data_IF_839969862920
#
_entry.id   IF_839969862920
#
_cell.length_a   1.000
_cell.length_b   1.000
_cell.length_c   1.000
_cell.angle_alpha   90.00
_cell.angle_beta   90.00
_cell.angle_gamma   90.00
#
_symmetry.space_group_name_H-M   'P 1'
#
loop_
_entity.id
_entity.type
_entity.pdbx_description
1 polymer ?
#
# COMPACT_ATOMS: atom_id res chain seq x y z
N UNK A 1 27.53 -19.30 -28.29
CA UNK A 1 26.62 -18.65 -27.41
C UNK A 1 25.50 -18.02 -28.59
N UNK A 2 24.53 -17.90 -28.64
CA UNK A 2 23.08 -18.19 -29.59
C UNK A 2 23.36 -16.69 -29.68
N UNK A 3 24.18 -15.12 -29.60
CA UNK A 3 24.32 -14.05 -29.58
C UNK A 3 25.43 -13.41 -30.38
N UNK A 4 26.06 -14.57 -30.51
CA UNK A 4 27.14 -14.16 -31.21
C UNK A 4 27.07 -14.21 -32.63
N UNK A 5 25.78 -14.68 -33.32
CA UNK A 5 25.61 -14.80 -34.71
C UNK A 5 25.41 -13.26 -35.24
N UNK A 6 26.11 -12.51 -36.16
CA UNK A 6 25.42 -11.22 -35.93
C UNK A 6 24.01 -11.04 -36.93
N UNK A 7 23.72 -12.28 -37.52
CA UNK A 7 22.16 -12.17 -38.24
C UNK A 7 21.36 -12.58 -37.04
N UNK A 8 21.51 -12.97 -36.41
CA UNK A 8 20.42 -13.87 -35.13
C UNK A 8 20.50 -12.32 -33.48
N UNK A 9 21.00 -11.45 -33.44
CA UNK A 9 21.59 -10.26 -33.40
C UNK A 9 20.42 -9.32 -34.05
N UNK A 10 20.65 -8.83 -35.31
CA UNK A 10 20.20 -8.32 -36.21
C UNK A 10 18.06 -8.35 -35.89
N UNK A 11 18.18 -10.15 -36.09
CA UNK A 11 16.94 -10.07 -35.69
C UNK A 11 15.81 -10.08 -34.50
N UNK A 12 16.73 -10.22 -33.33
CA UNK A 12 16.66 -9.60 -32.17
C UNK A 12 16.41 -8.57 -31.44
N UNK A 13 16.67 -7.42 -32.46
CA UNK A 13 16.99 -5.98 -32.89
C UNK A 13 15.78 -5.58 -33.26
N UNK A 14 14.95 -6.02 -34.41
CA UNK A 14 13.90 -5.95 -34.88
C UNK A 14 12.81 -6.34 -34.29
N UNK A 15 12.84 -7.32 -33.56
CA UNK A 15 11.87 -7.84 -32.64
C UNK A 15 11.91 -6.66 -31.53
N UNK A 16 12.45 -6.58 -31.27
CA UNK A 16 12.72 -5.47 -30.25
C UNK A 16 11.99 -3.74 -30.70
N UNK A 17 12.02 -3.86 -31.61
CA UNK A 17 12.28 -2.60 -32.33
C UNK A 17 10.24 -1.99 -32.33
N UNK A 18 9.85 -3.52 -33.47
CA UNK A 18 8.21 -4.08 -33.31
C UNK A 18 7.57 -3.38 -31.90
N UNK A 19 8.35 -4.15 -31.30
CA UNK A 19 7.70 -4.37 -29.69
C UNK A 19 7.65 -3.30 -29.32
N UNK A 20 8.89 -2.28 -29.04
CA UNK A 20 8.09 -1.00 -28.83
C UNK A 20 8.11 -0.39 -29.21
N UNK A 21 7.33 -0.33 -30.93
CA UNK A 21 6.41 0.79 -31.33
C UNK A 21 5.01 0.33 -31.17
N UNK A 22 4.78 -1.45 -30.89
CA UNK A 22 3.55 -1.56 -30.19
C UNK A 22 2.89 -1.46 -28.83
N UNK A 23 4.20 -0.98 -28.24
CA UNK A 23 3.91 -1.20 -26.92
C UNK A 23 3.34 0.56 -26.94
N UNK A 24 4.05 1.59 -27.56
CA UNK A 24 4.05 2.91 -27.53
C UNK A 24 2.21 3.30 -28.27
N UNK A 25 1.79 2.52 -29.09
CA UNK A 25 0.74 2.41 -29.73
C UNK A 25 -0.47 1.71 -28.87
N UNK A 26 0.20 0.72 -28.11
CA UNK A 26 -0.89 0.29 -26.92
C UNK A 26 -1.19 1.24 -25.97
N UNK A 27 0.08 2.41 -25.48
CA UNK A 27 0.00 3.03 -24.35
C UNK A 27 -0.96 4.19 -24.58
N UNK A 28 -0.61 4.75 -26.05
CA UNK A 28 -1.67 5.90 -26.60
C UNK A 28 -3.57 5.42 -26.43
N UNK A 29 -3.72 4.09 -26.67
CA UNK A 29 -4.50 3.77 -26.81
C UNK A 29 -5.40 3.73 -25.50
N UNK A 30 -4.41 3.43 -24.41
CA UNK A 30 -4.51 3.24 -22.88
C UNK A 30 -5.38 4.36 -22.49
N UNK A 31 -4.45 5.42 -22.96
CA UNK A 31 -4.35 6.98 -22.56
C UNK A 31 -6.10 7.56 -22.99
N UNK A 32 -5.96 7.28 -24.15
CA UNK A 32 -7.55 7.65 -24.57
C UNK A 32 -8.46 6.95 -23.77
N UNK A 33 -8.49 5.92 -23.60
CA UNK A 33 -9.37 5.28 -22.61
C UNK A 33 -9.86 5.64 -21.27
N UNK A 34 -8.28 5.48 -20.77
CA UNK A 34 -8.34 6.40 -19.20
C UNK A 34 -8.54 7.70 -19.08
N UNK A 35 -8.45 8.58 -20.34
CA UNK A 35 -8.98 9.95 -20.27
C UNK A 35 -10.69 10.42 -19.68
N UNK A 36 -11.47 9.24 -19.89
CA UNK A 36 -12.87 9.25 -19.49
C UNK A 36 -12.82 8.87 -18.18
N UNK A 37 -12.36 8.45 -17.45
CA UNK A 37 -12.19 8.29 -16.00
C UNK A 37 -11.35 9.13 -15.41
N UNK A 38 -10.21 9.52 -15.79
CA UNK A 38 -9.81 11.10 -15.67
C UNK A 38 -10.54 12.13 -15.52
N UNK A 39 -11.45 12.67 -16.08
CA UNK A 39 -12.30 13.54 -16.11
C UNK A 39 -13.68 13.36 -14.70
N UNK A 40 -13.81 11.79 -14.47
CA UNK A 40 -14.57 11.71 -13.40
C UNK A 40 -13.99 11.44 -11.98
N UNK A 41 -12.61 11.80 -12.35
CA UNK A 41 -11.47 11.51 -10.46
C UNK A 41 -11.52 13.38 -10.34
N UNK A 42 -11.85 14.31 -11.37
CA UNK A 42 -11.50 15.54 -11.22
C UNK A 42 -12.44 16.38 -10.03
N UNK A 43 -12.95 15.55 -9.01
CA UNK A 43 -13.55 16.13 -7.89
C UNK A 43 -12.31 15.60 -6.74
N UNK A 44 -12.40 16.89 -5.91
CA UNK A 44 -11.44 16.53 -4.86
C UNK A 44 -11.73 15.73 -3.86
N UNK A 45 -10.61 14.47 -3.95
CA UNK A 45 -11.09 13.31 -3.16
C UNK A 45 -10.47 13.84 -1.59
N UNK A 46 -11.80 13.63 -0.61
CA UNK A 46 -11.70 13.84 0.60
C UNK A 46 -11.97 12.98 1.14
N UNK A 47 -10.50 12.62 1.50
CA UNK A 47 -10.21 11.09 2.12
C UNK A 47 -10.02 11.87 3.82
N UNK A 48 -11.10 11.46 4.26
CA UNK A 48 -11.34 10.85 6.02
C UNK A 48 -10.79 9.95 5.91
N UNK A 49 -9.75 9.66 7.16
CA UNK A 49 -9.93 8.14 7.91
C UNK A 49 -10.12 8.31 9.14
N UNK A 50 -10.58 7.47 9.54
CA UNK A 50 -11.28 7.80 11.26
C UNK A 50 -10.33 6.29 11.83
N UNK A 51 -9.97 6.57 12.98
CA UNK A 51 -9.37 5.61 14.12
C UNK A 51 -10.07 4.57 14.52
N UNK A 52 -9.62 3.66 13.81
CA UNK A 52 -9.86 2.02 13.92
C UNK A 52 -10.02 2.18 15.52
N UNK A 53 -11.36 1.48 16.29
CA UNK A 53 -11.05 0.92 17.64
C UNK A 53 -9.64 -0.07 18.11
N UNK A 54 -8.73 0.64 18.54
CA UNK A 54 -7.58 -0.46 19.37
C UNK A 54 -8.14 -1.41 20.02
N UNK A 55 -8.16 -2.73 19.60
CA UNK A 55 -8.45 -3.74 20.65
C UNK A 55 -7.92 -3.87 21.74
N UNK A 56 -9.17 -3.43 22.69
CA UNK A 56 -8.48 -3.36 24.72
C UNK A 56 -8.89 -5.04 24.79
N UNK A 57 -7.46 -5.37 25.42
CA UNK A 57 -7.33 -6.83 25.85
C UNK A 57 -8.28 -6.04 27.52
N UNK A 58 -9.53 -7.68 27.09
CA UNK A 58 -10.34 -7.48 28.17
C UNK A 58 -9.54 -7.21 29.37
N UNK A 59 -10.09 -6.52 30.51
CA UNK A 59 -9.79 -6.64 31.85
C UNK A 59 -9.67 -7.53 32.44
N UNK A 60 -8.69 -8.24 32.91
CA UNK A 60 -9.22 -9.72 33.68
C UNK A 60 -9.74 -9.40 35.01
N UNK A 61 -10.99 -10.31 35.06
CA UNK A 61 -11.90 -10.34 36.23
C UNK A 61 -11.38 -10.18 37.10
N UNK A 62 -11.82 -8.99 38.05
CA UNK A 62 -10.83 -8.89 38.79
C UNK A 62 -11.00 -9.91 40.25
N UNK A 63 -12.01 -11.08 40.54
CA UNK A 63 -12.91 -12.36 41.22
C UNK A 63 -11.30 -13.19 41.14
N UNK A 64 -10.40 -13.07 39.89
CA UNK A 64 -9.36 -14.92 39.98
C UNK A 64 -7.92 -13.91 39.88
N UNK A 65 -7.79 -12.53 39.72
CA UNK A 65 -6.14 -11.94 39.46
C UNK A 65 -5.66 -11.66 40.68
N UNK A 66 -5.36 -12.70 41.50
CA UNK A 66 -4.09 -12.73 43.15
C UNK A 66 -2.72 -11.71 42.99
N UNK A 67 -2.78 -11.13 41.55
CA UNK A 67 -1.34 -10.36 41.47
C UNK A 67 -1.33 -8.80 41.28
N UNK A 68 -2.31 -7.95 41.77
CA UNK A 68 -2.88 -7.11 41.46
C UNK A 68 -3.00 -5.86 42.59
N UNK A 69 -2.78 -6.54 43.59
CA UNK A 69 -2.84 -5.05 45.05
C UNK A 69 -1.47 -4.51 44.95
N UNK A 70 -2.11 -3.31 44.46
CA UNK A 70 -0.76 -2.34 44.25
C UNK A 70 -0.70 -1.70 46.31
N UNK A 71 0.24 -2.53 46.62
CA UNK A 71 0.36 -2.20 48.36
C UNK A 71 1.41 -0.41 48.07
N UNK A 72 0.36 0.65 48.13
CA UNK A 72 0.73 2.02 48.17
C UNK A 72 0.90 2.59 49.46
N UNK A 73 1.79 2.63 50.42
CA UNK A 73 1.46 3.57 51.60
C UNK A 73 0.87 5.06 51.96
N UNK A 74 0.32 4.41 52.98
CA UNK A 74 -0.85 6.05 53.11
C UNK A 74 0.32 7.40 53.52
N UNK A 75 -0.11 8.36 52.96
CA UNK A 75 0.23 9.80 53.32
C UNK A 75 0.00 9.90 54.44
N UNK A 76 0.75 10.83 55.63
CA UNK A 76 0.67 11.21 56.51
C UNK A 76 -0.29 12.34 56.66
N UNK A 77 -1.45 13.01 57.26
CA UNK A 77 -2.05 14.34 57.44
C UNK A 77 -1.31 14.67 58.25
N UNK A 78 -0.68 16.18 58.02
CA UNK A 78 -0.03 16.44 59.07
C UNK A 78 -0.60 17.78 58.42
N UNK A 79 -0.85 19.23 58.76
CA UNK A 79 -0.86 20.67 58.89
C UNK A 79 -2.79 21.04 59.73
#
# INVERSE_FOLDING_TARGET
>A
MMLDDPEMREMAQDELREAKEKSEQLEQQLQVLLLQKILMTNVTPSSKSEPEPAATKRRCSRAICSVCTAVMPKPAAGG
#
